data_IF_838334630416
#
_entry.id   IF_838334630416
#
_cell.length_a   1.000
_cell.length_b   1.000
_cell.length_c   1.000
_cell.angle_alpha   90.00
_cell.angle_beta   90.00
_cell.angle_gamma   90.00
#
_symmetry.space_group_name_H-M   'P 1'
#
loop_
_entity.id
_entity.type
_entity.pdbx_description
1 polymer ?
#
# COMPACT_ATOMS: atom_id res chain seq x y z
N UNK A 1 -8.70 -12.64 -23.59
CA UNK A 1 -8.64 -11.38 -22.39
C UNK A 1 -7.32 -11.84 -21.88
N UNK A 2 -5.78 -11.34 -22.29
CA UNK A 2 -5.06 -12.10 -22.14
C UNK A 2 -4.91 -12.15 -20.41
N UNK A 3 -3.38 -12.91 -19.75
CA UNK A 3 -3.84 -13.11 -18.46
C UNK A 3 -3.40 -12.10 -17.61
N UNK A 4 -2.51 -10.93 -17.90
CA UNK A 4 -2.07 -9.62 -17.45
C UNK A 4 -3.57 -9.04 -17.54
N UNK A 5 -4.31 -9.02 -18.31
CA UNK A 5 -5.38 -7.91 -17.89
C UNK A 5 -6.53 -8.69 -16.60
N UNK A 6 -6.14 -9.93 -17.10
CA UNK A 6 -7.20 -10.44 -15.61
C UNK A 6 -6.70 -10.20 -13.90
N UNK A 7 -5.43 -9.91 -13.95
CA UNK A 7 -4.61 -9.36 -13.15
C UNK A 7 -4.92 -8.19 -12.69
N UNK A 8 -4.99 -7.62 -13.47
CA UNK A 8 -5.02 -5.95 -13.37
C UNK A 8 -6.07 -5.21 -12.51
N UNK A 9 -7.16 -6.04 -13.15
CA UNK A 9 -8.50 -6.49 -13.12
C UNK A 9 -8.68 -6.56 -11.10
N UNK A 10 -8.55 -7.70 -11.25
CA UNK A 10 -8.58 -8.51 -9.71
C UNK A 10 -7.76 -7.28 -8.57
N UNK A 11 -6.29 -6.85 -9.03
CA UNK A 11 -6.00 -6.11 -7.64
C UNK A 11 -6.50 -4.74 -7.95
N UNK A 12 -7.13 -4.01 -9.03
CA UNK A 12 -8.23 -3.15 -8.70
C UNK A 12 -8.96 -3.25 -7.98
N UNK A 13 -9.88 -4.73 -8.04
CA UNK A 13 -11.43 -4.66 -7.41
C UNK A 13 -10.61 -5.08 -6.02
N UNK A 14 -9.83 -5.76 -5.78
CA UNK A 14 -8.88 -6.05 -4.35
C UNK A 14 -8.94 -4.64 -3.35
N UNK A 15 -8.24 -3.95 -3.56
CA UNK A 15 -7.78 -2.68 -3.24
C UNK A 15 -9.21 -2.00 -2.83
N UNK A 16 -10.26 -1.55 -4.13
CA UNK A 16 -11.71 -1.67 -4.01
C UNK A 16 -12.28 -1.86 -2.96
N UNK A 17 -12.17 -3.17 -2.25
CA UNK A 17 -12.71 -3.56 -1.48
C UNK A 17 -12.11 -3.35 -0.21
N UNK A 18 -10.90 -2.81 -0.27
CA UNK A 18 -10.35 -2.31 1.02
C UNK A 18 -10.30 -0.88 1.48
N UNK A 19 -10.63 -0.09 0.40
CA UNK A 19 -10.89 0.91 0.29
C UNK A 19 -12.41 1.04 1.22
N UNK A 20 -13.67 0.32 0.89
CA UNK A 20 -14.75 0.22 1.16
C UNK A 20 -14.52 -0.18 2.32
N UNK A 21 -13.49 -1.48 3.17
CA UNK A 21 -13.40 -0.96 4.31
C UNK A 21 -13.04 -0.07 5.62
N UNK A 22 -12.37 0.78 4.70
CA UNK A 22 -11.79 1.60 5.54
C UNK A 22 -12.52 2.86 5.34
N UNK A 23 -13.65 2.85 4.80
CA UNK A 23 -15.11 3.63 4.52
C UNK A 23 -15.77 3.40 5.21
N UNK A 24 -15.66 2.06 6.28
CA UNK A 24 -16.62 1.59 7.08
C UNK A 24 -15.82 2.22 9.15
N UNK A 25 -14.76 2.40 8.65
CA UNK A 25 -13.90 2.49 10.04
C UNK A 25 -13.29 4.04 9.83
N UNK A 26 -13.09 5.14 8.99
CA UNK A 26 -13.13 6.28 8.85
C UNK A 26 -13.89 7.13 8.53
N UNK A 27 -15.04 6.88 8.08
CA UNK A 27 -15.69 6.98 8.07
C UNK A 27 -16.68 7.58 6.17
N UNK A 28 -17.54 8.13 5.72
CA UNK A 28 -17.38 8.88 4.72
C UNK A 28 -16.98 9.85 4.15
N UNK A 29 -16.77 10.73 5.21
CA UNK A 29 -16.52 11.87 4.57
C UNK A 29 -14.48 12.00 3.96
N UNK A 30 -13.50 10.99 4.84
CA UNK A 30 -12.70 10.44 4.45
C UNK A 30 -12.73 10.37 3.53
N UNK A 31 -13.57 9.04 3.11
CA UNK A 31 -13.62 8.43 1.77
C UNK A 31 -14.21 9.67 0.48
N UNK A 32 -14.90 10.16 0.64
CA UNK A 32 -15.58 11.53 -0.14
C UNK A 32 -13.72 12.62 -0.98
N UNK A 33 -13.24 12.71 0.36
CA UNK A 33 -11.66 12.96 0.06
C UNK A 33 -10.56 12.37 -0.94
N UNK A 34 -10.83 10.77 0.09
CA UNK A 34 -9.67 9.82 -0.90
C UNK A 34 -10.30 9.39 -2.04
N UNK A 35 -11.67 9.39 -2.56
CA UNK A 35 -12.08 8.98 -4.34
C UNK A 35 -12.25 10.17 -5.18
N UNK A 36 -11.69 11.59 -4.26
CA UNK A 36 -11.71 12.92 -5.18
C UNK A 36 -10.21 12.39 -6.14
N UNK A 37 -9.25 12.39 -5.09
CA UNK A 37 -7.40 11.97 -5.37
C UNK A 37 -7.29 10.97 -6.15
N UNK A 38 -8.39 9.61 -6.11
CA UNK A 38 -8.10 8.57 -7.05
C UNK A 38 -8.38 8.97 -8.04
N UNK A 39 -9.06 9.72 -8.13
CA UNK A 39 -10.20 9.93 -9.76
C UNK A 39 -8.95 11.21 -10.38
N UNK A 40 -8.57 12.16 -9.29
CA UNK A 40 -7.10 13.10 -10.22
C UNK A 40 -6.43 11.93 -10.37
N UNK A 41 -6.05 10.74 -9.98
CA UNK A 41 -4.45 10.14 -10.45
C UNK A 41 -5.13 8.98 -11.39
N UNK A 42 -6.40 8.94 -11.81
CA UNK A 42 -6.50 7.83 -13.00
C UNK A 42 -6.87 9.13 -14.47
N UNK A 43 -7.75 10.41 -13.76
CA UNK A 43 -7.87 10.49 -14.99
C UNK A 43 -6.78 11.87 -15.78
N UNK A 44 -5.52 12.12 -14.55
CA UNK A 44 -4.26 12.42 -15.24
C UNK A 44 -3.69 11.49 -16.06
N UNK A 45 -3.55 10.49 -15.52
CA UNK A 45 -3.06 9.12 -16.81
C UNK A 45 -3.32 8.92 -17.73
N UNK A 46 -4.97 9.40 -18.15
CA UNK A 46 -5.61 9.24 -19.30
C UNK A 46 -5.38 10.66 -19.90
N UNK A 47 -5.24 11.72 -19.85
CA UNK A 47 -5.37 12.64 -20.31
C UNK A 47 -6.13 13.64 -20.12
N UNK A 48 -7.57 13.09 -19.09
CA UNK A 48 -9.00 13.81 -19.44
C UNK A 48 -9.25 14.41 -17.94
N UNK A 49 -10.16 15.52 -18.24
CA UNK A 49 -10.85 16.06 -16.50
C UNK A 49 -11.98 14.75 -16.02
N UNK A 50 -11.03 14.85 -14.85
CA UNK A 50 -11.58 13.77 -13.63
C UNK A 50 -13.16 14.45 -13.58
N UNK A 51 -14.12 13.09 -13.74
CA UNK A 51 -15.76 13.24 -13.81
C UNK A 51 -15.77 13.19 -12.03
N UNK A 52 -17.22 13.69 -12.12
CA UNK A 52 -18.01 13.87 -11.07
C UNK A 52 -18.17 12.18 -9.88
N UNK A 53 -16.90 11.73 -9.15
CA UNK A 53 -16.94 10.86 -8.80
C UNK A 53 -17.43 11.05 -6.93
N UNK A 54 -18.71 10.50 -6.40
CA UNK A 54 -18.96 10.87 -5.25
C UNK A 54 -18.91 9.64 -4.06
N UNK A 55 -18.48 8.07 -4.75
CA UNK A 55 -18.65 7.11 -4.15
C UNK A 55 -18.21 6.23 -5.23
N UNK A 56 -17.75 5.01 -3.79
CA UNK A 56 -16.80 3.88 -4.61
C UNK A 56 -17.20 3.58 -5.64
N UNK A 57 -18.65 3.01 -5.36
CA UNK A 57 -19.02 2.49 -7.03
C UNK A 57 -19.20 3.32 -8.64
N UNK A 58 -19.37 4.65 -8.03
CA UNK A 58 -19.20 5.65 -9.43
C UNK A 58 -18.04 5.56 -9.76
N UNK A 59 -16.64 5.73 -8.96
CA UNK A 59 -15.28 5.59 -8.88
C UNK A 59 -14.72 3.93 -9.56
N UNK A 60 -14.94 2.89 -9.28
CA UNK A 60 -15.16 1.35 -9.50
C UNK A 60 -15.54 1.74 -11.11
N UNK A 61 -16.91 1.94 -11.64
CA UNK A 61 -16.95 2.12 -12.81
C UNK A 61 -16.08 2.90 -13.88
N UNK A 62 -15.67 4.34 -13.34
CA UNK A 62 -15.09 5.46 -14.58
C UNK A 62 -13.37 4.11 -14.21
N UNK A 63 -13.34 3.98 -13.25
CA UNK A 63 -11.70 3.07 -13.66
C UNK A 63 -11.94 1.98 -14.12
N UNK A 64 -12.68 0.88 -13.78
CA UNK A 64 -12.85 -0.03 -15.63
C UNK A 64 -13.07 -0.05 -16.68
N UNK A 65 -13.68 1.22 -16.80
CA UNK A 65 -13.88 2.21 -18.00
C UNK A 65 -12.32 2.42 -18.72
N UNK A 66 -11.71 2.88 -17.99
CA UNK A 66 -10.59 3.46 -18.29
C UNK A 66 -9.06 2.16 -18.04
N UNK A 67 -9.10 1.62 -17.76
CA UNK A 67 -8.15 1.03 -17.50
C UNK A 67 -7.49 -0.08 -18.11
N UNK A 68 -8.02 -0.18 -19.45
CA UNK A 68 -7.21 -0.12 -20.59
C UNK A 68 -5.88 0.86 -20.79
N UNK A 69 -5.98 1.86 -20.52
CA UNK A 69 -5.20 2.95 -20.31
C UNK A 69 -4.17 3.13 -19.50
N UNK A 70 -4.75 2.93 -18.26
CA UNK A 70 -3.67 3.55 -17.02
C UNK A 70 -2.76 2.30 -16.67
N UNK A 71 -1.61 1.94 -16.55
CA UNK A 71 -0.35 1.15 -16.30
C UNK A 71 -1.11 0.23 -14.95
N UNK A 72 -1.40 1.30 -13.73
CA UNK A 72 -1.59 0.57 -12.40
C UNK A 72 -2.71 1.26 -11.98
N UNK A 73 -3.96 0.72 -12.70
CA UNK A 73 -4.96 1.09 -11.98
C UNK A 73 -5.26 1.43 -10.04
N UNK A 74 -4.74 -0.01 -9.51
CA UNK A 74 -4.94 0.02 -7.94
C UNK A 74 -4.17 1.06 -7.29
N UNK A 75 -3.58 1.62 -7.74
CA UNK A 75 -2.17 2.64 -7.57
C UNK A 75 -3.14 3.79 -7.23
N UNK A 76 -3.89 4.14 -7.47
CA UNK A 76 -4.92 5.22 -7.62
C UNK A 76 -5.98 5.18 -5.79
N UNK A 77 -5.85 4.20 -5.65
CA UNK A 77 -6.26 4.05 -4.74
C UNK A 77 -5.34 3.75 -3.27
N UNK A 78 -4.30 3.49 -3.19
CA UNK A 78 -3.13 3.75 -2.77
C UNK A 78 -2.84 5.58 -2.81
N UNK A 79 -2.77 5.52 -3.86
CA UNK A 79 -2.34 7.30 -3.85
C UNK A 79 -3.46 7.82 -3.29
N UNK A 80 -4.97 7.73 -3.21
CA UNK A 80 -5.91 8.79 -2.77
C UNK A 80 -6.06 8.38 -1.14
N UNK A 81 -5.72 7.14 -0.57
CA UNK A 81 -5.56 6.88 0.59
C UNK A 81 -4.60 7.86 1.67
N UNK A 82 -3.59 7.86 0.79
CA UNK A 82 -2.50 8.59 1.57
C UNK A 82 -2.83 10.30 1.39
N UNK A 83 -3.52 10.85 -0.19
CA UNK A 83 -3.86 12.11 0.43
C UNK A 83 -5.03 12.25 1.16
N UNK A 84 -5.72 11.39 1.16
CA UNK A 84 -6.62 11.84 2.54
C UNK A 84 -6.23 11.39 3.70
N UNK A 85 -4.96 11.03 3.97
CA UNK A 85 -5.00 10.84 4.84
C UNK A 85 -4.11 12.58 5.46
N UNK A 86 -3.22 13.04 4.64
CA UNK A 86 -3.04 14.36 4.83
C UNK A 86 -3.73 15.34 5.11
N UNK A 87 -4.81 15.25 3.88
CA UNK A 87 -5.75 16.49 3.74
C UNK A 87 -6.70 16.67 5.48
N UNK A 88 -7.28 15.34 5.64
CA UNK A 88 -8.14 14.61 7.19
C UNK A 88 -7.53 15.08 7.82
N UNK A 89 -5.72 14.85 8.20
CA UNK A 89 -5.15 14.70 9.16
C UNK A 89 -5.36 15.68 10.56
N UNK A 90 -6.32 16.62 10.20
CA UNK A 90 -6.22 17.57 11.62
C UNK A 90 -7.78 17.17 11.93
N UNK A 91 -8.63 16.11 11.05
CA UNK A 91 -10.20 15.49 12.25
C UNK A 91 -10.02 14.03 12.35
N UNK A 92 -8.67 13.77 12.40
CA UNK A 92 -8.55 12.02 12.31
C UNK A 92 -8.53 11.88 14.17
N UNK A 93 -9.02 11.07 14.66
CA UNK A 93 -8.61 10.90 15.86
C UNK A 93 -7.34 10.27 16.08
N UNK A 94 -6.35 10.93 16.77
CA UNK A 94 -5.04 10.61 17.46
C UNK A 94 -5.20 9.15 16.74
N UNK A 95 -3.92 8.94 15.86
CA UNK A 95 -3.69 7.68 16.12
C UNK A 95 -4.77 6.69 14.45
N UNK A 96 -6.19 7.55 14.04
CA UNK A 96 -6.34 6.73 12.67
C UNK A 96 -5.79 7.35 11.47
N UNK A 97 -5.90 6.21 10.89
CA UNK A 97 -4.41 6.74 9.32
C UNK A 97 -5.19 5.34 8.08
N UNK A 98 -5.68 5.68 7.30
CA UNK A 98 -5.95 4.85 5.98
C UNK A 98 -4.68 3.91 5.40
N UNK A 99 -3.60 4.81 5.64
CA UNK A 99 -2.26 3.90 5.48
C UNK A 99 -1.70 3.15 6.34
N UNK A 100 -2.18 3.21 8.01
CA UNK A 100 -2.10 2.01 8.54
C UNK A 100 -3.18 0.82 8.63
N UNK A 101 -4.56 1.27 8.27
CA UNK A 101 -5.42 0.30 7.89
C UNK A 101 -5.05 -0.29 6.57
N UNK A 102 -4.85 0.12 5.75
CA UNK A 102 -4.37 -0.46 4.45
C UNK A 102 -3.32 -1.55 4.94
N UNK A 103 -2.14 -1.41 5.68
CA UNK A 103 -1.31 -2.40 5.92
C UNK A 103 -1.78 -3.44 6.79
N UNK A 104 -2.38 -3.23 7.96
CA UNK A 104 -3.49 -4.26 8.42
C UNK A 104 -4.66 -4.87 7.79
N UNK A 105 -5.47 -4.41 7.03
CA UNK A 105 -5.88 -5.35 5.78
C UNK A 105 -5.21 -6.17 5.04
N UNK A 106 -4.01 -5.84 4.78
CA UNK A 106 -3.28 -6.97 3.79
C UNK A 106 -2.81 -8.06 4.69
N UNK A 107 -2.26 -7.54 6.23
CA UNK A 107 -2.10 -8.27 7.17
C UNK A 107 -2.92 -9.60 7.37
N UNK A 108 -3.99 -9.18 7.78
CA UNK A 108 -5.11 -10.12 8.02
C UNK A 108 -5.80 -10.73 7.23
N UNK A 109 -5.65 -10.64 5.28
CA UNK A 109 -6.08 -11.36 4.50
C UNK A 109 -4.89 -12.18 4.18
N UNK A 110 -3.81 -11.82 4.12
CA UNK A 110 -2.61 -12.81 4.52
C UNK A 110 -3.03 -14.51 5.04
N UNK A 111 -3.02 -13.83 6.02
CA UNK A 111 -2.87 -15.02 7.61
C UNK A 111 -4.79 -15.61 7.87
N UNK A 112 -5.52 -15.45 6.59
CA UNK A 112 -6.23 -16.14 6.93
C UNK A 112 -6.46 -17.69 6.14
N UNK A 113 -6.60 -18.43 7.13
CA UNK A 113 -6.60 -20.11 7.20
C UNK A 113 -4.95 -20.60 7.15
N UNK A 114 -3.93 -19.81 7.75
CA UNK A 114 -2.43 -20.23 7.93
C UNK A 114 -2.52 -20.53 9.06
N UNK A 115 -1.44 -21.68 9.18
CA UNK A 115 -1.04 -21.87 10.28
C UNK A 115 -0.32 -20.90 11.38
N UNK A 116 -0.65 -21.23 12.45
CA UNK A 116 0.51 -19.89 13.33
C UNK A 116 1.72 -20.10 13.24
N UNK A 117 2.41 -18.84 13.11
CA UNK A 117 3.66 -18.90 12.36
C UNK A 117 4.44 -17.97 13.83
N UNK A 118 5.27 -17.88 14.57
CA UNK A 118 5.71 -16.56 15.51
C UNK A 118 7.30 -17.00 15.25
N UNK A 119 8.06 -16.24 15.52
CA UNK A 119 9.45 -16.39 15.60
C UNK A 119 10.54 -15.09 16.44
N UNK A 120 11.60 -14.97 17.02
CA UNK A 120 11.98 -14.41 17.61
C UNK A 120 13.16 -13.34 16.41
N UNK A 121 13.03 -14.00 15.38
CA UNK A 121 13.94 -12.70 13.94
C UNK A 121 13.09 -12.46 12.95
N UNK A 122 13.24 -10.77 13.19
CA UNK A 122 12.59 -10.30 12.48
C UNK A 122 13.15 -10.85 10.86
N UNK A 123 14.23 -10.67 10.45
CA UNK A 123 14.35 -11.79 9.51
C UNK A 123 13.70 -12.99 9.24
N UNK A 124 13.38 -14.21 9.59
CA UNK A 124 12.61 -15.28 9.77
C UNK A 124 11.21 -14.25 9.19
N UNK A 125 10.75 -13.64 10.18
CA UNK A 125 9.44 -12.93 10.03
C UNK A 125 8.97 -12.48 8.57
N UNK A 126 10.12 -11.77 8.55
CA UNK A 126 10.10 -10.93 7.00
C UNK A 126 10.18 -11.78 5.25
N UNK A 127 11.37 -13.00 6.16
CA UNK A 127 11.20 -13.86 4.96
C UNK A 127 9.57 -14.83 4.91
N UNK A 128 8.92 -15.34 6.27
CA UNK A 128 7.75 -16.49 6.28
C UNK A 128 6.56 -15.31 5.74
N UNK A 129 6.53 -13.77 5.78
CA UNK A 129 5.38 -12.78 5.25
C UNK A 129 5.48 -12.86 3.97
N UNK A 130 6.61 -12.84 3.68
CA UNK A 130 6.47 -12.62 1.89
C UNK A 130 5.70 -13.80 1.65
N UNK A 131 6.23 -14.82 2.10
CA UNK A 131 5.28 -16.39 1.40
C UNK A 131 3.81 -16.34 1.64
N UNK A 132 3.40 -15.26 2.76
CA UNK A 132 1.98 -14.65 2.94
C UNK A 132 1.26 -13.70 2.24
N UNK A 133 2.21 -13.03 1.62
CA UNK A 133 1.58 -12.04 1.18
C UNK A 133 1.52 -12.84 -0.65
N UNK A 134 2.24 -13.47 -1.05
CA UNK A 134 2.24 -14.84 -2.19
C UNK A 134 0.81 -15.15 -2.77
N UNK A 135 0.79 -15.85 -1.26
CA UNK A 135 -0.76 -16.64 -1.32
C UNK A 135 -1.71 -15.67 -1.79
N UNK A 136 -1.80 -14.23 -1.15
CA UNK A 136 -3.39 -13.75 -1.95
C UNK A 136 -2.79 -12.96 -3.14
N UNK A 137 -1.55 -13.07 -3.90
CA UNK A 137 -1.41 -12.27 -5.02
C UNK A 137 -1.14 -10.71 -4.48
N UNK A 138 -0.57 -10.78 -3.73
CA UNK A 138 0.18 -9.27 -3.53
C UNK A 138 1.72 -9.53 -3.25
N UNK A 139 2.28 -10.43 -4.22
CA UNK A 139 3.67 -10.83 -4.23
C UNK A 139 3.98 -9.24 -4.31
N UNK A 140 5.28 -9.08 -3.50
CA UNK A 140 5.69 -7.82 -3.36
C UNK A 140 7.52 -8.22 -3.39
N UNK A 141 8.40 -9.13 -4.69
CA UNK A 141 9.50 -9.74 -4.70
C UNK A 141 10.54 -8.67 -3.97
N UNK A 142 10.95 -9.05 -3.21
CA UNK A 142 12.03 -8.44 -1.61
C UNK A 142 12.68 -9.70 -2.02
N UNK A 143 14.30 -9.19 -1.96
CA UNK A 143 15.56 -9.47 -1.02
C UNK A 143 15.39 -8.89 0.10
N UNK A 144 15.42 -10.30 1.43
CA UNK A 144 15.86 -9.90 2.66
C UNK A 144 17.07 -10.11 2.87
N UNK A 145 17.72 -9.36 3.67
CA UNK A 145 19.24 -9.64 3.93
C UNK A 145 19.58 -9.20 5.98
N UNK A 146 20.09 -10.22 6.55
CA UNK A 146 20.04 -9.64 7.68
C UNK A 146 21.37 -8.89 8.15
N UNK A 147 21.18 -7.63 8.44
CA UNK A 147 22.62 -7.06 8.80
C UNK A 147 22.93 -7.29 10.25
N UNK A 148 21.86 -7.62 11.24
CA UNK A 148 21.91 -7.92 12.57
C UNK A 148 20.83 -8.06 13.21
N UNK A 149 20.50 -8.36 14.96
CA UNK A 149 19.70 -9.26 14.97
C UNK A 149 18.23 -8.04 15.28
N UNK A 150 18.43 -6.83 14.96
CA UNK A 150 17.79 -5.64 14.82
C UNK A 150 17.56 -5.33 13.49
N UNK A 151 18.25 -5.40 12.71
CA UNK A 151 18.07 -4.86 11.85
C UNK A 151 18.32 -6.15 10.21
N UNK A 152 17.28 -5.44 9.24
CA UNK A 152 17.60 -5.98 8.14
C UNK A 152 17.35 -4.73 6.95
N UNK A 153 18.35 -5.19 5.66
CA UNK A 153 18.21 -4.68 4.65
C UNK A 153 16.88 -5.42 3.65
N UNK A 154 16.12 -4.54 2.97
CA UNK A 154 15.51 -4.89 2.53
C UNK A 154 15.38 -4.74 0.92
N UNK A 155 15.43 -4.96 -0.29
CA UNK A 155 15.44 -4.87 -1.62
C UNK A 155 14.06 -5.11 -2.04
N UNK A 156 13.47 -4.49 -2.60
CA UNK A 156 12.02 -4.55 -3.29
C UNK A 156 11.97 -4.10 -4.86
N UNK A 157 12.18 -5.51 -5.54
CA UNK A 157 12.18 -5.56 -6.66
C UNK A 157 10.91 -4.77 -7.66
N UNK A 158 9.79 -5.51 -8.21
CA UNK A 158 9.06 -5.26 -9.00
C UNK A 158 7.88 -5.22 -7.99
N UNK A 159 7.46 -3.89 -7.47
CA UNK A 159 6.83 -3.61 -6.75
C UNK A 159 5.60 -2.59 -7.33
N UNK A 160 4.34 -3.26 -6.94
CA UNK A 160 2.99 -2.98 -7.38
C UNK A 160 2.54 -1.65 -6.85
N UNK A 161 3.11 -1.34 -5.83
CA UNK A 161 3.13 0.38 -5.30
C UNK A 161 3.79 1.03 -5.95
N UNK A 162 4.76 0.63 -6.96
CA UNK A 162 5.83 1.96 -7.18
C UNK A 162 5.10 2.84 -8.03
N UNK A 163 4.20 2.76 -8.78
CA UNK A 163 3.34 4.02 -9.17
C UNK A 163 2.46 5.29 -8.27
N UNK A 164 1.72 4.64 -7.44
CA UNK A 164 1.39 5.15 -6.32
C UNK A 164 2.48 6.36 -5.45
N UNK A 165 3.87 5.39 -5.23
CA UNK A 165 4.77 6.21 -3.98
C UNK A 165 5.30 7.20 -5.03
N UNK A 166 5.33 7.06 -6.55
CA UNK A 166 6.27 7.86 -7.64
C UNK A 166 5.33 9.30 -7.47
N UNK A 167 4.30 8.88 -7.64
CA UNK A 167 3.27 10.21 -7.58
C UNK A 167 3.35 11.19 -6.28
N UNK A 168 3.32 9.98 -5.28
CA UNK A 168 3.47 10.79 -3.86
C UNK A 168 4.90 11.67 -3.73
N UNK A 169 5.72 10.66 -4.63
CA UNK A 169 7.23 11.84 -4.10
C UNK A 169 7.44 12.77 -4.51
N UNK A 170 6.79 12.99 -6.43
CA UNK A 170 6.54 14.42 -7.01
C UNK A 170 6.05 15.09 -6.44
N UNK A 171 5.17 15.16 -5.59
CA UNK A 171 4.12 15.81 -5.32
C UNK A 171 4.92 16.15 -3.46
N UNK A 172 6.21 15.86 -3.47
CA UNK A 172 6.78 16.25 -2.26
C UNK A 172 6.21 15.74 -0.78
N UNK A 173 5.55 14.76 -0.75
CA UNK A 173 4.65 14.06 -0.17
C UNK A 173 5.37 13.41 1.11
N UNK A 174 5.59 13.82 2.14
CA UNK A 174 6.64 13.48 3.21
C UNK A 174 5.75 12.92 4.42
N UNK A 175 5.92 12.15 5.41
CA UNK A 175 5.89 11.73 6.97
C UNK A 175 6.17 13.05 7.50
N UNK A 176 5.89 12.62 8.86
CA UNK A 176 6.18 13.89 9.50
C UNK A 176 7.55 13.72 9.80
N UNK A 177 8.25 12.98 10.24
CA UNK A 177 9.86 12.64 10.50
C UNK A 177 10.11 13.36 9.28
N UNK A 178 9.81 14.06 7.79
CA UNK A 178 10.75 14.28 7.00
C UNK A 178 10.74 12.92 5.77
N UNK A 179 10.93 11.88 5.93
CA UNK A 179 10.87 10.67 5.26
C UNK A 179 10.23 10.37 4.13
N UNK A 180 10.62 9.47 3.21
CA UNK A 180 9.45 9.41 2.37
C UNK A 180 8.38 7.77 2.84
N UNK A 181 7.09 8.26 2.03
CA UNK A 181 6.25 7.28 2.05
C UNK A 181 6.79 5.68 1.27
N UNK A 182 6.90 4.75 1.84
CA UNK A 182 6.83 3.75 1.21
C UNK A 182 6.03 2.33 1.68
N UNK A 183 4.94 1.97 0.66
CA UNK A 183 3.46 0.92 1.16
C UNK A 183 4.35 -0.55 1.07
N UNK A 184 5.28 -0.80 0.37
CA UNK A 184 5.97 -2.19 0.42
C UNK A 184 6.70 -2.02 1.99
N UNK A 185 7.91 -1.17 2.41
CA UNK A 185 8.42 -1.30 3.21
C UNK A 185 7.14 -1.44 4.93
N UNK A 186 6.00 -0.54 4.66
CA UNK A 186 5.25 -0.18 5.90
C UNK A 186 4.65 -1.63 5.60
N UNK A 187 3.60 -2.52 4.53
CA UNK A 187 3.31 -3.88 4.93
C UNK A 187 3.80 -4.60 5.48
N UNK A 188 5.10 -4.78 4.63
CA UNK A 188 6.25 -5.47 5.56
C UNK A 188 6.55 -5.39 7.10
N UNK A 189 6.46 -4.17 7.52
CA UNK A 189 6.61 -4.16 9.06
C UNK A 189 5.11 -4.25 9.76
N UNK A 190 4.14 -4.74 8.70
CA UNK A 190 3.21 -4.99 9.80
C UNK A 190 2.67 -6.54 10.04
N UNK A 191 3.42 -7.39 8.88
CA UNK A 191 3.66 -8.59 8.95
C UNK A 191 4.47 -9.15 9.93
N UNK A 192 5.92 -8.44 9.95
CA UNK A 192 7.15 -8.77 10.36
C UNK A 192 6.55 -8.49 12.33
N UNK A 193 6.21 -7.23 12.20
CA UNK A 193 5.58 -6.91 13.96
C UNK A 193 4.82 -8.32 14.48
N UNK A 194 3.68 -8.23 13.21
CA UNK A 194 2.87 -9.77 13.98
C UNK A 194 3.55 -11.22 14.58
N UNK A 195 4.56 -11.53 13.19
CA UNK A 195 4.86 -12.68 13.47
C UNK A 195 5.80 -12.79 14.55
N UNK A 196 7.21 -11.61 14.56
CA UNK A 196 8.04 -11.52 15.71
C UNK A 196 7.83 -11.06 16.71
N UNK A 197 6.15 -10.76 16.92
CA UNK A 197 5.97 -9.86 18.41
C UNK A 197 6.90 -9.27 18.50
N UNK A 198 7.43 -8.00 17.68
CA UNK A 198 8.28 -6.74 18.03
C UNK A 198 8.14 -6.04 17.42
N UNK A 199 7.90 -4.54 18.24
CA UNK A 199 8.16 -3.42 17.49
C UNK A 199 8.96 -2.75 16.07
N UNK A 200 8.49 -3.07 15.30
CA UNK A 200 9.65 -2.01 13.69
C UNK A 200 9.31 -1.13 13.25
N UNK A 201 10.28 -0.74 12.51
CA UNK A 201 10.33 0.73 12.00
C UNK A 201 10.90 0.20 10.18
N UNK A 202 10.39 0.91 9.75
CA UNK A 202 10.99 0.90 8.19
C UNK A 202 11.56 3.07 7.42
N UNK A 203 12.79 2.56 7.00
CA UNK A 203 13.57 3.77 6.51
C UNK A 203 13.71 3.62 5.19
N UNK A 204 12.83 4.13 4.09
CA UNK A 204 13.77 3.87 2.91
C UNK A 204 14.54 4.77 2.43
N UNK A 205 15.85 3.97 2.28
CA UNK A 205 17.13 5.03 1.95
C UNK A 205 17.57 4.90 0.39
N UNK A 206 17.08 4.40 -0.49
CA UNK A 206 16.60 4.47 -1.92
C UNK A 206 15.55 3.90 -3.03
N UNK A 207 15.18 5.22 -3.70
CA UNK A 207 13.72 4.93 -4.22
C UNK A 207 14.71 4.58 -5.89
N UNK A 208 13.86 4.05 -6.48
CA UNK A 208 13.75 3.27 -7.84
C UNK A 208 15.26 3.35 -8.88
N UNK A 209 16.04 2.96 -7.76
CA UNK A 209 17.64 2.80 -8.64
C UNK A 209 18.59 1.68 -7.94
N UNK A 210 18.64 0.79 -8.67
CA UNK A 210 18.57 0.12 -9.79
C UNK A 210 16.69 -0.41 -9.35
N UNK A 211 16.20 -0.89 -7.61
CA UNK A 211 15.37 -1.30 -7.44
C UNK A 211 15.28 -0.05 -6.17
N UNK A 212 14.15 -0.39 -4.81
CA UNK A 212 13.78 0.29 -3.99
C UNK A 212 14.34 -0.47 -3.43
N UNK A 213 15.40 0.32 -2.39
CA UNK A 213 16.22 0.13 -0.94
C UNK A 213 15.67 0.67 0.15
N UNK A 214 15.21 -0.34 1.07
CA UNK A 214 14.97 0.31 2.51
C UNK A 214 15.70 -0.73 3.98
N UNK A 215 15.42 -0.59 5.17
CA UNK A 215 15.83 -1.00 6.36
C UNK A 215 14.86 -0.97 6.93
N UNK A 216 14.48 -2.05 8.02
CA UNK A 216 13.30 -2.51 8.83
C UNK A 216 14.37 -2.82 10.07
N UNK A 217 13.62 -1.89 11.03
CA UNK A 217 14.47 -1.41 12.40
C UNK A 217 13.70 -2.07 13.58
N UNK A 218 14.04 -2.93 14.39
CA UNK A 218 13.30 -3.27 15.58
C UNK A 218 13.87 -2.11 16.62
N UNK A 219 12.70 -1.29 17.05
CA UNK A 219 12.61 -0.24 18.28
C UNK A 219 13.27 -0.81 19.64
#
# INVERSE_FOLDING_TARGET
MEKEGLDKVWLFQWFLQVAGRIQKILGKEYMRIAIYHMGNYVSSRVGEKRPDLDSLDKFRVYGLQVMGRVEDPWNSVLYGILEADRDYRASLKRGESGFNKVSQLVLEASMVGKEPFKTQSICEAAQKYSEFLKSIRLDLPASVQEVDADTINVVVGDCLCKGCCRAVQAEKLFRDDGTPYCWALKINCSGISQLSNSTVEYRLLEFDKPHCRGIILRL
#
